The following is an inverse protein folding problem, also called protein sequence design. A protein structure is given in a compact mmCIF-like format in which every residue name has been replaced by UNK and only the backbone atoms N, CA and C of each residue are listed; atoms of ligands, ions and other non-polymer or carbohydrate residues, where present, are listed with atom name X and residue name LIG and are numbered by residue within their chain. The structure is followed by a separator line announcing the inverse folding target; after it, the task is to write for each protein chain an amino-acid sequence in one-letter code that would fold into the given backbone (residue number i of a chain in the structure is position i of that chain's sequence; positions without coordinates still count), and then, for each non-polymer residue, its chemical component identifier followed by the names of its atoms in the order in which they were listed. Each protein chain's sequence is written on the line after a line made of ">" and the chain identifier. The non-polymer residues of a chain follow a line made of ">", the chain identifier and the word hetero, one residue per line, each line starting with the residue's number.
data_IF_524462186258
#
_entry.id   IF_524462186258
#
_cell.length_a   1.000
_cell.length_b   1.000
_cell.length_c   1.000
_cell.angle_alpha   90.00
_cell.angle_beta   90.00
_cell.angle_gamma   90.00
#
_symmetry.space_group_name_H-M   'P 1'
#
loop_
_entity.id
_entity.type
_entity.pdbx_description
1 polymer ?
#
# COMPACT_ATOMS: atom_id res chain seq x y z
N UNK A 1 -22.44 12.14 -8.49
CA UNK A 1 -21.24 12.72 -7.63
C UNK A 1 -20.51 11.72 -6.41
N UNK A 2 -19.85 10.86 -6.84
CA UNK A 2 -19.30 10.33 -5.78
C UNK A 2 -18.69 10.75 -4.89
N UNK A 3 -19.11 11.51 -3.64
CA UNK A 3 -18.22 11.84 -2.21
C UNK A 3 -17.24 11.13 -2.42
N UNK A 4 -15.93 11.44 -2.53
CA UNK A 4 -14.64 11.20 -2.27
C UNK A 4 -14.69 10.77 -0.56
N UNK A 5 -14.45 9.35 -0.55
CA UNK A 5 -14.35 8.96 0.75
C UNK A 5 -12.99 8.61 0.56
N UNK A 6 -12.88 9.61 2.05
CA UNK A 6 -11.32 9.44 2.32
C UNK A 6 -10.76 7.95 3.42
N UNK A 7 -10.20 7.06 3.13
CA UNK A 7 -10.14 5.82 3.26
C UNK A 7 -8.72 6.22 4.27
N UNK A 8 -8.55 6.27 5.57
CA UNK A 8 -7.89 6.08 6.61
C UNK A 8 -6.73 4.81 6.80
N UNK A 9 -5.17 4.94 6.83
CA UNK A 9 -4.66 4.18 7.13
C UNK A 9 -5.02 2.68 7.55
N UNK A 10 -5.70 2.95 8.88
CA UNK A 10 -5.87 1.42 9.67
C UNK A 10 -7.49 0.90 8.93
N UNK A 11 -7.91 1.65 8.29
CA UNK A 11 -9.41 1.41 7.48
C UNK A 11 -9.07 0.54 6.08
N UNK A 12 -7.85 1.24 5.75
CA UNK A 12 -7.54 0.53 4.21
C UNK A 12 -6.53 -0.61 4.31
N UNK A 13 -5.85 -0.89 5.58
CA UNK A 13 -4.99 -2.03 6.38
C UNK A 13 -6.44 -3.19 6.14
N UNK A 14 -7.24 -2.92 6.94
CA UNK A 14 -8.77 -3.73 7.39
C UNK A 14 -9.31 -3.79 6.14
N UNK A 15 -9.81 -3.13 5.35
CA UNK A 15 -10.55 -3.44 4.06
C UNK A 15 -9.60 -4.40 3.49
N UNK A 16 -8.28 -4.09 3.06
CA UNK A 16 -7.84 -4.69 2.53
C UNK A 16 -7.84 -6.12 3.05
N UNK A 17 -7.77 -6.82 4.29
CA UNK A 17 -7.15 -8.07 5.11
C UNK A 17 -8.98 -8.78 4.69
N UNK A 18 -9.85 -7.89 4.68
CA UNK A 18 -11.69 -8.26 4.50
C UNK A 18 -11.50 -9.12 3.28
N UNK A 19 -10.74 -8.12 1.94
CA UNK A 19 -10.70 -8.33 0.63
C UNK A 19 -9.73 -9.14 0.37
N UNK A 20 -9.32 -9.96 1.17
CA UNK A 20 -8.46 -11.29 0.86
C UNK A 20 -9.51 -12.65 1.20
N UNK A 21 -10.07 -12.65 1.90
CA UNK A 21 -11.08 -13.52 1.92
C UNK A 21 -12.15 -13.84 1.42
N UNK A 22 -12.36 -12.75 0.95
CA UNK A 22 -13.68 -12.44 -0.23
C UNK A 22 -14.23 -13.85 -1.02
N UNK A 23 -12.95 -14.51 -1.34
CA UNK A 23 -13.64 -15.72 -1.42
C UNK A 23 -14.01 -16.99 -1.00
N UNK A 24 -13.29 -16.83 0.33
CA UNK A 24 -13.33 -17.76 1.66
C UNK A 24 -14.51 -17.58 2.28
N UNK A 25 -15.34 -17.00 2.14
CA UNK A 25 -16.92 -16.77 2.82
C UNK A 25 -16.83 -15.56 3.87
N UNK A 26 -15.76 -14.88 3.90
CA UNK A 26 -15.54 -13.29 4.67
C UNK A 26 -14.10 -13.79 5.65
N UNK A 27 -14.18 -12.87 6.79
CA UNK A 27 -13.17 -12.99 7.60
C UNK A 27 -14.12 -12.75 8.90
N UNK A 28 -13.15 -13.61 10.12
CA UNK A 28 -13.43 -12.62 11.38
C UNK A 28 -12.67 -11.58 12.07
N UNK A 29 -13.00 -10.84 13.14
CA UNK A 29 -12.15 -10.18 13.38
C UNK A 29 -10.41 -10.74 14.06
N UNK A 30 -10.80 -12.17 14.34
CA UNK A 30 -9.78 -12.43 15.16
C UNK A 30 -8.49 -13.18 14.17
N UNK A 31 -9.14 -13.23 13.20
CA UNK A 31 -8.14 -13.49 11.67
C UNK A 31 -7.95 -12.28 11.11
N UNK A 32 -7.71 -11.14 11.04
CA UNK A 32 -7.83 -10.44 10.78
C UNK A 32 -6.28 -9.87 11.62
N UNK A 33 -6.38 -9.66 13.38
CA UNK A 33 -5.72 -9.67 13.84
C UNK A 33 -4.19 -10.77 13.69
N UNK A 34 -4.99 -12.37 13.57
CA UNK A 34 -3.57 -12.90 14.01
C UNK A 34 -2.87 -12.98 12.33
N UNK A 35 -3.71 -12.37 11.34
CA UNK A 35 -2.81 -12.13 9.93
C UNK A 35 -2.01 -10.96 10.12
N UNK A 36 -2.20 -9.38 10.63
CA UNK A 36 -1.32 -8.53 11.26
C UNK A 36 -0.42 -9.03 11.73
N UNK A 37 -0.33 -9.69 12.93
CA UNK A 37 0.84 -10.43 13.50
C UNK A 37 1.66 -11.40 12.54
N UNK A 38 1.29 -12.15 11.99
CA UNK A 38 2.34 -13.18 11.08
C UNK A 38 2.66 -12.25 10.05
N UNK A 39 2.04 -11.47 9.51
CA UNK A 39 3.32 -10.91 8.07
C UNK A 39 4.10 -9.71 8.76
N UNK A 40 4.24 -9.18 10.13
CA UNK A 40 4.77 -8.50 10.80
C UNK A 40 4.38 -7.09 9.95
N UNK A 41 2.92 -6.77 9.97
CA UNK A 41 2.37 -5.49 9.17
C UNK A 41 2.63 -4.61 10.25
N UNK A 42 2.75 -4.58 11.43
CA UNK A 42 3.04 -3.77 12.64
C UNK A 42 4.68 -3.33 12.53
N UNK A 43 5.66 -3.88 11.92
CA UNK A 43 6.93 -3.16 12.38
C UNK A 43 6.76 -2.32 10.52
N UNK A 44 6.21 -2.79 9.62
CA UNK A 44 6.61 -2.14 8.21
C UNK A 44 5.62 -1.21 7.99
N UNK A 45 4.68 -0.69 8.65
CA UNK A 45 3.63 0.33 9.15
C UNK A 45 3.74 1.15 9.89
N UNK A 46 4.48 1.08 10.68
CA UNK A 46 4.33 2.06 12.30
C UNK A 46 3.16 2.22 12.95
N UNK A 47 2.46 0.97 12.26
CA UNK A 47 1.07 1.11 13.05
C UNK A 47 0.73 0.12 14.03
N UNK A 48 2.03 -0.42 14.50
CA UNK A 48 2.53 -1.70 15.34
C UNK A 48 1.94 -1.27 17.09
N UNK A 49 1.68 -0.04 17.21
CA UNK A 49 0.84 0.26 18.32
C UNK A 49 -0.29 0.18 18.27
N UNK A 50 -1.42 0.49 17.20
CA UNK A 50 -2.73 1.16 17.24
C UNK A 50 -3.77 -0.16 16.98
N UNK A 51 -3.09 -1.49 16.48
CA UNK A 51 -4.14 -2.55 16.20
C UNK A 51 -4.27 -3.20 17.55
N UNK A 52 -4.68 -2.95 18.69
CA UNK A 52 -5.12 -3.54 19.35
C UNK A 52 -6.76 -4.49 18.92
N UNK A 53 -7.10 -5.60 19.80
CA UNK A 53 -8.60 -5.87 19.33
C UNK A 53 -9.76 -4.81 19.35
N UNK A 54 -9.30 -3.93 20.29
CA UNK A 54 -10.83 -2.88 20.55
C UNK A 54 -10.46 -2.14 19.37
N UNK A 55 -9.55 -1.35 18.55
CA UNK A 55 -9.56 -0.94 17.76
C UNK A 55 -9.66 -1.67 15.54
N UNK A 56 -9.29 -2.66 15.98
CA UNK A 56 -9.79 -3.77 15.00
C UNK A 56 -11.17 -3.49 15.01
N UNK A 57 -12.33 -4.33 15.70
CA UNK A 57 -13.81 -4.03 16.16
C UNK A 57 -14.53 -3.11 15.94
N UNK A 58 -13.46 -1.80 16.32
CA UNK A 58 -14.33 -0.15 15.98
C UNK A 58 -14.25 -0.16 14.46
N UNK A 59 -12.91 -0.18 14.03
CA UNK A 59 -13.04 -0.11 12.69
C UNK A 59 -13.56 -0.64 12.10
N UNK A 60 -13.76 -1.81 11.80
CA UNK A 60 -14.72 -3.03 11.16
C UNK A 60 -16.07 -2.33 11.25
N UNK A 61 -16.83 -1.88 12.93
CA UNK A 61 -18.05 -1.56 13.00
C UNK A 61 -18.33 -0.23 12.11
N UNK A 62 -17.12 0.38 11.93
CA UNK A 62 -17.37 1.98 11.15
C UNK A 62 -17.54 1.72 9.48
N UNK A 63 -16.29 0.63 9.28
CA UNK A 63 -16.31 0.27 7.68
C UNK A 63 -17.96 -0.81 7.72
N UNK A 64 -18.64 -0.57 8.29
CA UNK A 64 -19.98 -1.68 8.14
C UNK A 64 -21.08 -0.42 7.98
N UNK A 65 -20.80 0.55 9.07
CA UNK A 65 -21.71 2.14 9.16
C UNK A 65 -21.73 2.76 7.90
N UNK A 66 -20.55 2.77 7.21
CA UNK A 66 -19.96 3.29 5.99
C UNK A 66 -20.00 2.18 4.68
N UNK A 67 -21.08 1.10 4.73
CA UNK A 67 -21.09 0.38 3.72
C UNK A 67 -20.03 -0.38 3.02
N UNK A 68 -18.54 -0.20 3.47
CA UNK A 68 -17.88 -0.67 2.90
C UNK A 68 -16.90 -2.17 3.07
N UNK A 69 -18.10 -2.99 4.25
CA UNK A 69 -18.28 -4.59 4.26
C UNK A 69 -19.38 -4.36 4.97
N UNK A 70 -20.25 -5.61 5.10
CA UNK A 70 -21.08 -6.72 5.62
C UNK A 70 -21.08 -7.20 6.35
N UNK A 71 -21.41 -7.90 7.19
CA UNK A 71 -21.35 -8.55 8.58
C UNK A 71 -22.94 -9.28 8.56
N UNK A 72 -22.48 -10.39 9.06
CA UNK A 72 -23.22 -11.70 9.15
C UNK A 72 -22.98 -12.45 10.67
N UNK A 73 -23.78 -13.71 11.29
CA UNK A 73 -23.51 -14.33 12.64
C UNK A 73 -23.15 -15.99 11.36
N UNK A 74 -22.21 -16.58 12.11
CA UNK A 74 -21.86 -17.48 11.57
C UNK A 74 -22.01 -18.99 13.17
N UNK A 75 -22.47 -19.56 13.39
CA UNK A 75 -22.30 -20.55 14.44
C UNK A 75 -21.43 -21.59 14.32
N UNK A 76 -20.07 -21.34 15.04
CA UNK A 76 -19.06 -22.42 15.12
C UNK A 76 -18.96 -22.65 16.62
N UNK A 77 -18.64 -24.29 16.57
CA UNK A 77 -18.66 -24.74 18.27
C UNK A 77 -19.76 -24.17 19.23
N UNK A 78 -20.75 -24.03 19.06
CA UNK A 78 -21.88 -23.10 19.90
C UNK A 78 -21.64 -22.17 20.35
N UNK A 79 -20.84 -21.30 19.26
CA UNK A 79 -20.10 -19.61 19.45
C UNK A 79 -20.72 -19.32 18.32
N UNK A 80 -21.63 -17.97 18.78
CA UNK A 80 -21.79 -16.77 17.50
C UNK A 80 -20.33 -15.93 17.04
N UNK A 81 -20.75 -15.98 15.82
CA UNK A 81 -19.25 -15.29 15.65
C UNK A 81 -19.62 -14.50 14.59
N UNK A 82 -19.13 -13.40 14.75
CA UNK A 82 -19.43 -12.41 13.19
C UNK A 82 -18.55 -12.07 12.60
N UNK A 83 -19.04 -12.79 10.86
CA UNK A 83 -18.05 -12.72 9.83
C UNK A 83 -18.09 -11.28 9.16
N UNK A 84 -16.99 -10.82 8.67
CA UNK A 84 -16.99 -9.60 7.33
C UNK A 84 -16.88 -10.13 6.38
N UNK A 85 -17.65 -9.38 5.02
CA UNK A 85 -17.10 -9.33 4.27
C UNK A 85 -17.49 -8.15 2.94
N UNK A 86 -16.23 -7.66 2.29
CA UNK A 86 -16.71 -6.30 1.56
C UNK A 86 -17.35 -6.22 0.69
N UNK A 87 -17.97 -5.61 0.73
CA UNK A 87 -19.16 -4.86 -0.58
C UNK A 87 -18.69 -4.65 -1.77
N UNK A 88 -19.17 -4.47 -3.07
CA UNK A 88 -18.89 -4.18 -3.95
C UNK A 88 -18.52 -2.46 -4.14
N UNK A 89 -19.36 -1.77 -3.30
CA UNK A 89 -19.02 -0.08 -3.19
C UNK A 89 -17.83 -0.48 -2.38
N UNK A 90 -17.41 -1.14 -1.10
CA UNK A 90 -16.19 -1.56 -0.51
C UNK A 90 -14.88 -1.81 -1.34
N UNK A 91 -15.08 -2.54 -1.93
CA UNK A 91 -14.02 -2.90 -3.45
C UNK A 91 -13.59 -1.96 -4.27
N UNK A 92 -14.72 -1.25 -5.01
CA UNK A 92 -14.53 0.14 -5.76
C UNK A 92 -13.78 0.86 -4.92
N UNK A 93 -13.82 1.03 -3.46
CA UNK A 93 -13.25 2.08 -2.76
C UNK A 93 -11.87 1.88 -2.59
N UNK A 94 -11.40 0.22 -2.30
CA UNK A 94 -10.48 -0.60 -1.82
C UNK A 94 -9.32 -0.05 -3.44
N UNK A 95 -9.98 -1.08 -4.06
CA UNK A 95 -9.25 -0.82 -5.53
C UNK A 95 -8.96 0.84 -5.52
N UNK A 96 -9.71 2.28 -5.80
CA UNK A 96 -9.13 3.44 -6.18
C UNK A 96 -8.36 3.29 -5.03
N UNK A 97 -8.24 3.30 -3.85
CA UNK A 97 -6.96 4.00 -2.68
C UNK A 97 -6.38 3.36 -3.12
N UNK A 98 -6.38 1.71 -3.73
CA UNK A 98 -4.51 1.16 -3.76
C UNK A 98 -3.88 1.93 -5.14
N UNK A 99 -4.61 2.17 -6.55
CA UNK A 99 -4.39 2.63 -7.42
C UNK A 99 -3.82 4.30 -7.07
N UNK A 100 -4.59 4.95 -6.54
CA UNK A 100 -4.25 6.55 -5.84
C UNK A 100 -2.83 6.87 -5.36
N UNK A 101 -2.65 5.57 -4.18
CA UNK A 101 -1.38 5.83 -3.53
C UNK A 101 -0.67 5.31 -4.45
N UNK A 102 -0.62 3.91 -5.10
CA UNK A 102 0.60 3.67 -6.30
C UNK A 102 1.01 4.77 -7.43
N UNK A 103 0.27 5.21 -7.61
CA UNK A 103 0.23 6.41 -9.17
C UNK A 103 0.85 7.71 -8.59
N UNK A 104 0.38 8.04 -7.43
CA UNK A 104 1.19 9.24 -6.69
C UNK A 104 2.56 9.05 -5.96
N UNK A 105 3.26 7.88 -5.82
CA UNK A 105 4.01 7.42 -4.97
C UNK A 105 5.52 8.40 -5.39
N UNK A 106 6.13 9.52 -4.66
CA UNK A 106 7.15 10.02 -4.94
C UNK A 106 8.27 9.59 -4.40
N UNK A 107 8.59 8.75 -3.36
CA UNK A 107 9.77 8.25 -2.68
C UNK A 107 9.50 8.77 -1.27
N UNK A 108 8.40 9.73 -1.13
CA UNK A 108 7.73 9.64 0.04
C UNK A 108 7.69 8.28 1.13
N UNK A 109 8.07 8.46 2.58
CA UNK A 109 7.79 7.60 3.37
C UNK A 109 6.36 7.77 3.62
N UNK A 110 5.04 7.27 3.24
CA UNK A 110 3.90 7.15 3.06
C UNK A 110 3.97 5.56 3.41
N UNK A 111 2.71 5.69 4.91
CA UNK A 111 2.48 4.14 5.69
C UNK A 111 1.67 3.82 4.27
N UNK A 112 1.04 3.96 3.66
CA UNK A 112 -0.03 3.84 2.78
C UNK A 112 0.43 2.99 1.77
N UNK A 113 1.50 3.35 1.12
CA UNK A 113 2.39 2.88 0.43
C UNK A 113 2.74 1.01 0.50
N UNK A 114 3.17 0.95 1.06
CA UNK A 114 3.28 -0.52 1.68
C UNK A 114 2.16 -1.67 1.91
N UNK A 115 1.18 -1.08 2.31
CA UNK A 115 -0.63 -1.50 2.26
C UNK A 115 -0.64 -1.57 0.74
N UNK A 116 -0.84 -0.81 0.13
CA UNK A 116 -1.25 -0.68 -1.33
C UNK A 116 -0.45 -1.50 -1.80
N UNK A 117 0.90 -1.25 -2.08
CA UNK A 117 1.97 -2.41 -2.87
C UNK A 117 1.52 -3.92 -1.99
N UNK A 118 1.19 -4.39 -1.12
CA UNK A 118 0.88 -5.61 -0.24
C UNK A 118 -0.85 -5.89 -1.47
N UNK A 119 -1.55 -5.12 -1.62
CA UNK A 119 -2.33 -5.16 -2.26
C UNK A 119 -2.73 -4.97 -3.96
N UNK A 120 -1.50 -4.23 -4.47
CA UNK A 120 -1.49 -3.86 -6.38
C UNK A 120 -2.62 -5.09 -6.61
N UNK A 121 -1.95 -6.27 -6.77
CA UNK A 121 -3.05 -7.22 -7.38
C UNK A 121 -4.64 -7.44 -7.26
N UNK A 122 -4.90 -6.21 -6.81
CA UNK A 122 -6.74 -6.14 -6.75
C UNK A 122 -6.51 -4.89 -8.25
N UNK A 123 -5.66 -4.39 -9.01
CA UNK A 123 -5.89 -3.59 -10.13
C UNK A 123 -5.70 -4.88 -11.32
N UNK A 124 -6.42 -4.68 -12.40
CA UNK A 124 -5.86 -4.93 -13.71
C UNK A 124 -4.51 -4.75 -14.03
N UNK A 125 -4.00 -5.82 -14.54
CA UNK A 125 -2.31 -6.02 -15.63
C UNK A 125 -2.23 -4.38 -16.05
N UNK A 126 -3.15 -3.56 -16.96
CA UNK A 126 -2.89 -2.16 -17.34
C UNK A 126 -2.77 -1.19 -16.44
N UNK A 127 -3.72 -1.54 -15.18
CA UNK A 127 -3.71 -0.55 -14.21
C UNK A 127 -2.37 -0.58 -13.58
N UNK A 128 -1.91 -2.04 -13.40
CA UNK A 128 -0.46 -2.01 -12.53
C UNK A 128 0.38 -1.88 -13.55
N UNK A 129 0.73 -1.60 -14.52
CA UNK A 129 1.51 -1.08 -15.62
C UNK A 129 1.40 0.42 -16.03
N UNK A 130 0.23 0.99 -15.33
CA UNK A 130 -0.04 2.30 -15.43
C UNK A 130 0.67 3.27 -14.16
N UNK A 131 0.46 2.28 -13.38
CA UNK A 131 0.43 3.39 -11.91
C UNK A 131 2.14 2.76 -11.32
N UNK A 132 2.62 2.12 -11.97
CA UNK A 132 4.45 1.72 -11.71
C UNK A 132 4.39 3.00 -12.54
N UNK A 133 4.52 2.78 -13.80
CA UNK A 133 5.23 3.07 -14.62
C UNK A 133 5.18 4.93 -14.39
N UNK A 134 4.15 5.31 -13.92
CA UNK A 134 4.52 6.48 -13.87
C UNK A 134 4.96 7.07 -12.80
N UNK A 135 4.73 6.19 -11.12
CA UNK A 135 5.68 6.41 -10.51
C UNK A 135 7.04 6.68 -10.32
N UNK A 136 7.14 5.67 -11.24
CA UNK A 136 8.66 5.48 -11.82
C UNK A 136 9.16 6.89 -13.09
N UNK A 137 8.55 7.34 -13.56
CA UNK A 137 8.59 8.14 -14.31
C UNK A 137 8.36 10.07 -13.54
N UNK A 138 8.24 10.09 -12.33
CA UNK A 138 8.20 10.73 -11.44
C UNK A 138 9.12 10.72 -10.22
N UNK A 139 9.51 9.64 -9.77
CA UNK A 139 11.08 9.51 -8.97
C UNK A 139 12.13 9.49 -9.81
N UNK A 140 11.99 9.11 -11.09
CA UNK A 140 13.47 9.55 -12.27
C UNK A 140 13.54 11.28 -12.37
N UNK A 141 12.54 11.96 -12.64
CA UNK A 141 12.43 13.20 -12.58
C UNK A 141 12.59 14.24 -11.58
N UNK A 142 11.89 13.91 -10.49
CA UNK A 142 12.14 14.37 -9.11
C UNK A 142 13.81 14.02 -8.69
N UNK A 143 14.32 13.07 -9.05
CA UNK A 143 16.01 12.70 -8.67
C UNK A 143 16.76 13.34 -9.91
N UNK A 144 16.46 13.46 -10.93
CA UNK A 144 17.01 14.92 -11.86
C UNK A 144 16.86 15.70 -11.35
N UNK A 145 16.21 16.41 -10.97
CA UNK A 145 15.67 17.96 -10.39
C UNK A 145 16.63 18.12 -9.44
N UNK A 146 16.64 16.93 -8.20
CA UNK A 146 16.97 17.40 -7.26
C UNK A 146 18.91 17.28 -7.27
N UNK A 147 19.23 16.66 -8.86
CA UNK A 147 20.89 16.42 -8.59
C UNK A 147 21.29 17.40 -9.29
N UNK A 148 20.22 18.33 -9.81
CA UNK A 148 20.64 19.69 -10.92
C UNK A 148 20.66 20.74 -10.40
N UNK A 149 19.78 20.74 -8.94
CA UNK A 149 19.80 21.70 -7.87
C UNK A 149 21.09 21.77 -7.31
N UNK A 150 21.49 20.43 -6.74
CA UNK A 150 22.48 20.49 -6.07
C UNK A 150 23.81 20.93 -6.95
N UNK A 151 23.84 20.13 -8.43
CA UNK A 151 25.37 20.03 -8.89
C UNK A 151 25.02 22.03 -9.45
N UNK A 152 24.12 22.64 -9.68
CA UNK A 152 24.24 24.56 -9.44
C UNK A 152 24.55 24.71 -8.24
N UNK A 153 24.19 24.50 -7.06
CA UNK A 153 24.99 25.26 -5.94
C UNK A 153 26.36 24.43 -5.65
N UNK A 154 27.45 23.32 -5.87
CA UNK A 154 28.10 23.52 -5.73
C UNK A 154 28.90 24.26 -6.84
N UNK A 155 28.50 24.80 -8.00
CA UNK A 155 29.30 25.47 -8.69
C UNK A 155 29.28 26.66 -7.98
N UNK A 156 28.38 27.27 -7.44
CA UNK A 156 28.25 28.64 -6.74
C UNK A 156 28.87 28.89 -5.57
N UNK A 157 28.91 27.76 -4.84
CA UNK A 157 29.29 27.15 -3.79
C UNK A 157 30.06 26.05 -3.42
N UNK A 158 31.33 26.13 -3.39
CA UNK A 158 32.54 24.48 -3.82
C UNK A 158 32.71 24.29 -1.99
N UNK A 159 32.53 24.89 -1.41
CA UNK A 159 32.58 24.55 0.20
C UNK A 159 31.75 24.46 0.80
N UNK A 160 30.50 24.14 -0.11
CA UNK A 160 29.17 24.16 1.31
C UNK A 160 29.19 23.02 2.31
N UNK A 161 29.06 23.13 3.01
CA UNK A 161 28.93 22.69 4.77
C UNK A 161 28.02 20.97 4.35
N UNK A 162 28.60 20.02 5.28
CA UNK A 162 27.78 18.83 4.64
C UNK A 162 26.61 18.74 5.01
N UNK A 163 25.84 19.00 5.90
CA UNK A 163 24.63 18.91 6.39
C UNK A 163 23.73 19.88 5.62
N UNK A 164 24.20 20.91 4.51
CA UNK A 164 23.39 21.43 3.48
C UNK A 164 23.41 20.73 2.21
N UNK A 165 24.82 20.46 2.09
CA UNK A 165 24.91 19.34 1.14
C UNK A 165 23.98 17.55 1.16
N UNK A 166 24.06 17.44 2.58
CA UNK A 166 23.39 15.70 2.97
C UNK A 166 21.90 16.40 2.58
N UNK A 167 21.06 17.07 2.40
CA UNK A 167 19.68 17.37 2.24
C UNK A 167 19.28 16.81 0.96
N UNK A 168 20.36 17.02 0.09
CA UNK A 168 19.98 16.99 -1.26
C UNK A 168 20.30 15.20 -1.76
N UNK A 169 21.47 15.29 -1.13
CA UNK A 169 22.45 13.82 -0.55
C UNK A 169 21.69 12.45 -0.73
N UNK A 170 20.83 12.73 0.47
CA UNK A 170 19.83 11.85 1.08
C UNK A 170 18.44 11.22 0.18
N UNK A 171 17.72 12.39 -0.01
CA UNK A 171 16.93 12.46 -1.08
C UNK A 171 17.12 11.49 -2.54
N UNK A 172 18.33 11.96 -3.16
CA UNK A 172 18.70 11.95 -4.49
C UNK A 172 19.19 10.14 -4.44
N UNK A 173 19.81 9.58 -2.88
CA UNK A 173 20.06 7.95 -2.75
C UNK A 173 18.80 7.38 -2.38
N UNK A 174 17.79 7.64 -1.76
CA UNK A 174 16.37 7.20 -1.69
C UNK A 174 15.27 7.28 -2.86
N UNK A 175 15.65 7.82 -3.52
CA UNK A 175 15.12 8.06 -5.08
C UNK A 175 15.68 7.19 -6.14
N UNK A 176 17.07 6.85 -5.82
CA UNK A 176 17.48 5.79 -6.69
C UNK A 176 17.25 4.58 -6.55
N UNK A 177 17.22 3.96 -5.54
CA UNK A 177 16.40 2.95 -4.98
C UNK A 177 15.14 2.83 -4.87
N UNK A 178 14.47 3.34 -5.05
CA UNK A 178 13.25 3.70 -5.59
C UNK A 178 12.93 3.19 -6.91
N UNK A 179 13.92 3.87 -8.11
CA UNK A 179 14.34 3.57 -8.85
C UNK A 179 14.24 2.48 -9.37
N UNK A 180 15.17 1.71 -9.26
CA UNK A 180 15.45 0.28 -9.14
C UNK A 180 14.56 -0.73 -8.78
N UNK A 181 13.99 -0.24 -7.40
CA UNK A 181 13.01 -1.26 -7.00
C UNK A 181 11.84 -0.88 -8.02
N UNK A 182 11.42 0.36 -8.72
CA UNK A 182 10.55 0.04 -9.52
C UNK A 182 10.32 -0.23 -10.70
N UNK A 183 11.66 -0.92 -11.18
CA UNK A 183 11.93 -1.04 -12.65
C UNK A 183 12.03 -2.56 -12.17
N UNK A 184 12.55 -2.81 -11.06
CA UNK A 184 12.46 -4.88 -10.72
C UNK A 184 10.58 -4.83 -11.08
N UNK A 185 9.98 -4.46 -10.07
CA UNK A 185 8.94 -4.81 -10.52
C UNK A 185 7.91 -4.54 -11.65
N UNK A 186 8.34 -3.55 -12.49
CA UNK A 186 7.77 -3.49 -13.95
C UNK A 186 8.29 -4.52 -14.43
N UNK A 187 9.37 -4.79 -14.97
CA UNK A 187 10.18 -5.88 -15.46
C UNK A 187 9.03 -7.75 -14.71
N UNK A 188 8.84 -7.76 -13.73
CA UNK A 188 8.07 -8.53 -13.03
C UNK A 188 6.78 -9.00 -13.72
N UNK A 189 6.22 -7.59 -13.38
CA UNK A 189 4.42 -7.33 -14.31
C UNK A 189 4.61 -7.81 -15.66
N UNK A 190 5.27 -7.35 -16.55
CA UNK A 190 5.41 -7.60 -17.91
C UNK A 190 5.60 -9.07 -18.50
N UNK A 191 6.25 -9.46 -17.24
CA UNK A 191 7.04 -11.09 -17.55
C UNK A 191 5.73 -12.09 -17.95
N UNK A 192 4.61 -11.85 -16.33
CA UNK A 192 4.05 -12.55 -15.84
C UNK A 192 2.31 -12.47 -16.95
N UNK A 193 2.19 -11.66 -17.96
CA UNK A 193 1.38 -11.01 -18.84
C UNK A 193 -0.30 -11.19 -18.40
N UNK A 194 -0.49 -11.03 -17.27
CA UNK A 194 -1.98 -10.30 -16.77
C UNK A 194 -2.69 -11.37 -16.30
N UNK A 195 -1.42 -12.51 -15.48
CA UNK A 195 -1.89 -13.18 -14.59
C UNK A 195 -1.40 -13.35 -13.72
N UNK A 196 -1.74 -12.34 -12.76
CA UNK A 196 -1.17 -11.89 -11.65
C UNK A 196 -2.34 -12.61 -10.51
N UNK A 197 -1.83 -13.41 -9.66
CA UNK A 197 -2.23 -13.82 -8.61
C UNK A 197 -0.97 -13.88 -7.43
N UNK A 198 -0.95 -13.45 -6.28
CA UNK A 198 -0.16 -13.07 -5.27
C UNK A 198 1.13 -14.48 -5.39
N UNK A 199 0.58 -15.30 -5.48
CA UNK A 199 1.61 -16.17 -5.80
C UNK A 199 2.67 -16.69 -6.89
N UNK A 200 2.58 -15.74 -8.19
CA UNK A 200 3.12 -15.77 -9.43
C UNK A 200 4.12 -14.97 -9.22
N UNK A 201 4.50 -14.03 -8.22
CA UNK A 201 6.10 -13.52 -8.30
C UNK A 201 6.91 -14.11 -8.07
N UNK A 202 8.25 -14.35 -8.50
CA UNK A 202 9.10 -15.09 -7.98
C UNK A 202 9.61 -14.06 -6.78
N UNK A 203 9.94 -15.61 -5.54
CA UNK A 203 10.39 -14.81 -4.61
C UNK A 203 12.09 -14.18 -4.77
N UNK A 204 12.13 -12.77 -4.42
CA UNK A 204 13.32 -11.94 -4.75
C UNK A 204 15.01 -12.88 -3.48
N UNK A 205 15.74 -13.24 -4.13
CA UNK A 205 16.59 -13.57 -3.03
C UNK A 205 17.10 -12.37 -2.45
N UNK A 206 17.02 -11.98 -1.36
CA UNK A 206 17.67 -10.67 -0.33
C UNK A 206 19.22 -11.12 -0.31
#
# INVERSE_FOLDING_TARGET
>A
MTEKYNLKHRALVLLGLVNEKMHEGGCHAYDINKRIEERGMRDWTNIGADFSFSTIYRTLERLEDDKLVESFEEEIDNRTRKVYKITEYGYGILKKKVYDVLYNYLGKKDEDFYVAFSMFPILSSEEQIEVFSHALNSIKKHRFELKHMLDDMLINFPQMPVNVTGLFIHPIKILKTDEEFFEMVLEEIKKVQGQISPDDYKRVEV
#
